data_IF_059635956729
#
_entry.id   IF_059635956729
#
_cell.length_a   1.000
_cell.length_b   1.000
_cell.length_c   1.000
_cell.angle_alpha   90.00
_cell.angle_beta   90.00
_cell.angle_gamma   90.00
#
_symmetry.space_group_name_H-M   'P 1'
#
loop_
_entity.id
_entity.type
_entity.pdbx_description
1 polymer ?
#
# COMPACT_ATOMS: atom_id res chain seq x y z
N UNK A 1 25.95 3.21 -7.82
CA UNK A 1 26.17 2.72 -5.78
C UNK A 1 25.39 3.61 -5.49
N UNK A 2 24.00 3.56 -4.93
CA UNK A 2 23.39 4.18 -3.94
C UNK A 2 22.97 3.77 -3.24
N UNK A 3 23.72 3.32 -1.75
CA UNK A 3 23.41 3.17 -0.61
C UNK A 3 21.95 4.03 0.12
N UNK A 4 21.12 3.92 -0.09
CA UNK A 4 20.10 4.32 0.73
C UNK A 4 20.26 4.31 2.20
N UNK A 5 21.37 5.04 2.90
CA UNK A 5 21.47 4.58 4.83
C UNK A 5 20.10 5.65 5.28
N UNK A 6 19.03 4.83 5.33
CA UNK A 6 18.18 5.38 6.42
C UNK A 6 18.89 5.33 7.90
N UNK A 7 19.48 6.47 8.15
CA UNK A 7 19.88 6.84 9.74
C UNK A 7 18.79 8.00 10.26
N UNK A 8 17.19 6.95 11.01
CA UNK A 8 16.77 7.81 11.47
C UNK A 8 17.15 8.04 13.10
N UNK A 9 17.43 9.01 13.77
CA UNK A 9 17.87 9.42 15.09
C UNK A 9 16.33 9.53 15.17
N UNK A 10 16.20 8.73 16.36
CA UNK A 10 15.24 9.36 17.61
C UNK A 10 16.10 9.88 18.64
N UNK A 11 15.58 11.23 18.89
CA UNK A 11 15.70 12.02 19.64
C UNK A 11 14.23 11.73 20.45
N UNK A 12 14.12 11.56 21.91
CA UNK A 12 12.75 11.46 22.68
C UNK A 12 12.79 12.98 22.87
N UNK A 13 11.29 13.68 22.77
CA UNK A 13 10.69 14.64 23.14
C UNK A 13 8.82 14.11 23.06
N UNK A 14 8.74 13.78 24.47
CA UNK A 14 7.20 13.49 24.56
C UNK A 14 6.88 14.74 24.00
N UNK A 15 6.10 14.81 23.18
CA UNK A 15 5.06 15.76 21.92
C UNK A 15 4.48 15.43 20.78
N UNK A 16 3.22 14.70 20.66
CA UNK A 16 2.52 14.09 20.00
C UNK A 16 2.03 15.75 19.48
N UNK A 17 1.95 16.18 18.44
CA UNK A 17 1.39 17.49 17.63
C UNK A 17 0.23 16.65 16.89
N UNK A 18 -0.26 15.51 16.92
CA UNK A 18 -1.78 15.68 16.59
C UNK A 18 -2.70 16.38 17.32
N UNK A 19 -3.68 16.67 16.48
CA UNK A 19 -4.37 17.64 17.70
C UNK A 19 -5.53 16.56 17.74
N UNK A 20 -6.52 16.46 18.69
CA UNK A 20 -7.65 15.34 19.24
C UNK A 20 -8.91 16.20 18.34
N UNK A 21 -8.88 16.82 17.54
CA UNK A 21 -9.91 17.72 16.26
C UNK A 21 -9.65 17.03 14.40
N UNK A 22 -8.93 16.02 14.61
CA UNK A 22 -9.54 15.91 12.69
C UNK A 22 -10.21 16.15 12.65
N UNK A 23 -11.05 17.04 11.00
CA UNK A 23 -12.38 16.87 10.42
C UNK A 23 -12.55 15.31 10.35
N UNK A 24 -14.16 15.43 10.73
CA UNK A 24 -14.95 14.09 10.49
C UNK A 24 -14.76 14.33 8.58
N UNK A 25 -15.09 12.59 8.36
CA UNK A 25 -15.11 12.74 6.83
C UNK A 25 -16.06 14.11 6.10
N UNK A 26 -17.33 14.15 6.69
CA UNK A 26 -17.89 14.95 6.34
C UNK A 26 -17.60 16.85 6.37
N UNK A 27 -15.96 16.66 6.49
CA UNK A 27 -15.60 18.01 7.18
C UNK A 27 -14.46 18.59 5.88
N UNK A 28 -13.83 17.38 5.16
CA UNK A 28 -13.31 17.14 4.30
C UNK A 28 -13.51 18.37 3.05
N UNK A 29 -13.10 19.48 2.43
CA UNK A 29 -13.77 20.20 1.29
C UNK A 29 -13.74 19.04 -0.25
N UNK A 30 -15.49 18.85 -0.18
CA UNK A 30 -15.40 17.76 -1.17
C UNK A 30 -15.10 18.61 -2.19
N UNK A 31 -14.08 18.22 -3.59
CA UNK A 31 -13.96 19.04 -4.78
C UNK A 31 -15.10 19.72 -5.46
N UNK A 32 -15.47 21.00 -5.63
CA UNK A 32 -17.12 21.42 -5.52
C UNK A 32 -17.45 21.07 -6.66
N UNK A 33 -17.55 19.80 -7.88
CA UNK A 33 -18.05 19.54 -9.06
C UNK A 33 -18.71 18.47 -8.86
N UNK A 34 -19.03 17.31 -7.71
CA UNK A 34 -19.69 16.49 -7.36
C UNK A 34 -19.36 16.27 -5.73
N UNK A 35 -20.47 16.23 -5.18
CA UNK A 35 -20.86 15.78 -3.97
C UNK A 35 -21.79 14.17 -4.11
N UNK A 36 -21.15 13.32 -3.58
CA UNK A 36 -21.46 11.97 -3.40
C UNK A 36 -21.30 11.57 -1.91
N UNK A 37 -22.13 10.76 -1.50
CA UNK A 37 -22.02 9.99 -0.70
C UNK A 37 -21.50 8.65 -0.68
N UNK A 38 -20.67 8.24 0.83
CA UNK A 38 -20.12 6.93 0.49
C UNK A 38 -21.13 5.79 1.01
N UNK A 39 -21.12 4.88 0.43
CA UNK A 39 -21.60 3.64 0.76
C UNK A 39 -21.02 3.34 2.43
N UNK A 40 -22.11 2.10 2.88
CA UNK A 40 -21.56 1.94 4.28
C UNK A 40 -20.79 1.43 4.17
N UNK A 41 -19.85 1.55 5.41
CA UNK A 41 -18.22 0.56 5.87
C UNK A 41 -18.31 -0.88 6.11
N UNK A 42 -19.76 -1.07 6.31
CA UNK A 42 -20.04 -2.56 7.18
C UNK A 42 -19.20 -3.83 6.20
N UNK A 43 -19.52 -3.57 4.99
CA UNK A 43 -19.32 -4.29 3.45
C UNK A 43 -17.92 -4.01 2.75
N UNK A 44 -17.69 -2.99 3.28
CA UNK A 44 -16.15 -3.05 2.64
C UNK A 44 -14.97 -3.72 2.99
N UNK A 45 -14.30 -3.93 2.40
CA UNK A 45 -13.21 -5.12 2.00
C UNK A 45 -13.65 -6.42 3.21
N UNK A 46 -14.69 -6.57 2.72
CA UNK A 46 -15.09 -8.07 2.27
C UNK A 46 -14.96 -8.48 0.79
N UNK A 47 -13.91 -9.95 1.26
CA UNK A 47 -13.64 -11.32 0.34
C UNK A 47 -14.36 -11.50 -0.77
N UNK A 48 -14.18 -10.98 -2.11
CA UNK A 48 -14.86 -11.86 -2.78
C UNK A 48 -14.44 -13.02 -3.47
N UNK A 49 -13.02 -12.95 -3.57
CA UNK A 49 -12.17 -14.25 -4.07
C UNK A 49 -11.16 -14.05 -3.19
N UNK A 50 -10.66 -15.47 -2.73
CA UNK A 50 -9.41 -15.76 -1.56
C UNK A 50 -9.04 -16.87 -2.70
N UNK A 51 -7.86 -16.50 -3.10
CA UNK A 51 -7.07 -17.55 -3.82
C UNK A 51 -5.34 -17.72 -2.87
N UNK A 52 -4.94 -18.28 -2.72
CA UNK A 52 -3.26 -18.91 -2.40
C UNK A 52 -2.57 -19.14 -3.39
N UNK A 53 -1.27 -18.53 -3.66
CA UNK A 53 -0.25 -18.41 -4.41
C UNK A 53 1.44 -18.62 -4.36
N UNK A 54 0.67 -20.46 -3.90
CA UNK A 54 2.03 -20.95 -3.70
C UNK A 54 3.27 -20.78 -4.69
N UNK A 55 3.19 -20.45 -5.99
CA UNK A 55 4.15 -20.18 -6.84
C UNK A 55 4.96 -18.67 -6.35
N UNK A 56 4.74 -17.68 -5.44
CA UNK A 56 4.52 -17.08 -4.53
C UNK A 56 4.85 -16.93 -2.82
N UNK A 57 4.62 -18.35 -2.72
CA UNK A 57 5.11 -18.78 -1.18
C UNK A 57 6.89 -19.46 -1.22
N UNK A 58 7.54 -18.67 -0.48
CA UNK A 58 8.92 -19.05 -0.23
C UNK A 58 9.36 -19.49 1.06
N UNK A 59 10.63 -20.49 1.36
CA UNK A 59 10.98 -20.49 2.92
C UNK A 59 12.28 -19.40 2.75
N UNK A 60 12.98 -18.51 3.78
CA UNK A 60 14.00 -18.23 4.10
C UNK A 60 14.94 -18.00 2.64
N UNK A 61 15.52 -19.47 2.27
CA UNK A 61 16.62 -19.33 1.27
C UNK A 61 16.03 -18.73 0.20
N UNK A 62 14.64 -19.56 -0.24
CA UNK A 62 14.00 -18.86 -1.26
C UNK A 62 13.86 -17.19 -1.50
N UNK A 63 13.46 -17.22 -0.30
CA UNK A 63 13.35 -15.47 -0.16
C UNK A 63 14.67 -14.84 -0.53
N UNK A 64 15.87 -15.37 -0.31
CA UNK A 64 17.06 -14.74 -0.29
C UNK A 64 17.49 -14.56 -1.66
N UNK A 65 17.22 -15.87 -2.59
CA UNK A 65 17.54 -16.15 -3.66
C UNK A 65 16.56 -15.18 -5.00
N UNK A 66 15.67 -14.85 -4.48
CA UNK A 66 14.44 -13.55 -4.95
C UNK A 66 15.38 -12.65 -4.64
N UNK A 67 15.82 -11.91 -3.77
CA UNK A 67 16.25 -11.03 -3.67
C UNK A 67 17.75 -10.46 -4.21
N UNK A 68 17.88 -11.07 -4.50
CA UNK A 68 19.49 -11.62 -4.93
C UNK A 68 19.08 -11.00 -6.66
N UNK A 69 18.42 -11.52 -7.23
CA UNK A 69 18.00 -11.56 -7.97
C UNK A 69 17.47 -10.22 -8.53
N UNK A 70 16.46 -9.77 -7.99
CA UNK A 70 15.74 -8.36 -7.96
C UNK A 70 16.76 -7.35 -7.37
N UNK A 71 18.58 -7.48 -7.26
CA UNK A 71 19.70 -6.67 -6.88
C UNK A 71 19.02 -5.66 -5.77
N UNK A 72 18.79 -6.52 -4.55
CA UNK A 72 18.14 -5.68 -3.50
C UNK A 72 19.31 -7.10 -2.25
N UNK A 73 20.38 -6.72 -2.58
CA UNK A 73 20.80 -7.74 -1.04
C UNK A 73 21.27 -7.40 0.39
N UNK A 74 20.56 -6.27 0.71
CA UNK A 74 20.54 -5.41 1.83
C UNK A 74 19.06 -6.02 2.65
N UNK A 75 18.06 -6.33 1.80
CA UNK A 75 17.34 -7.33 2.14
C UNK A 75 17.20 -8.81 2.63
N UNK A 76 18.77 -9.03 2.07
CA UNK A 76 19.65 -10.99 2.67
C UNK A 76 19.90 -10.52 4.25
N UNK A 77 20.01 -11.89 5.10
CA UNK A 77 19.26 -12.89 5.24
C UNK A 77 18.03 -12.77 5.08
N UNK A 78 16.78 -13.31 4.84
CA UNK A 78 15.61 -13.33 5.29
C UNK A 78 15.12 -14.16 6.81
N UNK A 79 14.74 -14.12 7.61
CA UNK A 79 14.66 -14.60 8.77
C UNK A 79 13.66 -15.35 8.94
N UNK A 80 12.39 -15.25 8.06
CA UNK A 80 11.01 -16.18 7.83
C UNK A 80 10.99 -16.32 6.43
N UNK A 81 9.97 -17.37 6.29
CA UNK A 81 9.41 -17.90 5.14
C UNK A 81 8.09 -17.40 4.90
N UNK A 82 7.55 -17.54 3.62
CA UNK A 82 6.03 -16.69 3.32
C UNK A 82 5.45 -17.26 3.00
N UNK A 83 3.75 -16.98 3.17
CA UNK A 83 3.00 -17.55 1.99
C UNK A 83 2.16 -16.67 1.66
N UNK A 84 2.04 -16.94 0.49
CA UNK A 84 1.19 -15.25 -0.29
C UNK A 84 0.01 -15.94 -1.06
N UNK A 85 -1.06 -14.85 -0.91
CA UNK A 85 -2.26 -15.01 -1.21
C UNK A 85 -2.90 -14.15 -2.11
N UNK A 86 -3.74 -13.93 -2.99
CA UNK A 86 -4.27 -12.92 -4.04
C UNK A 86 -5.71 -12.82 -3.38
N UNK A 87 -6.48 -11.67 -2.95
CA UNK A 87 -7.97 -11.43 -2.59
C UNK A 87 -8.12 -10.56 -3.83
N UNK A 88 -9.39 -10.52 -3.83
CA UNK A 88 -10.42 -10.00 -4.57
C UNK A 88 -11.45 -9.48 -3.44
N UNK A 89 -11.46 -7.80 -3.25
CA UNK A 89 -12.27 -7.57 -2.31
C UNK A 89 -13.11 -6.22 -2.80
N UNK A 90 -14.20 -6.41 -2.11
CA UNK A 90 -15.57 -4.99 -1.96
C UNK A 90 -15.08 -3.55 -1.74
N UNK A 91 -14.81 -2.55 -2.33
CA UNK A 91 -14.57 -1.59 -2.41
C UNK A 91 -15.69 -0.47 -2.94
N UNK A 92 -14.98 0.80 -3.02
CA UNK A 92 -16.51 1.92 -3.64
C UNK A 92 -15.48 2.92 -4.24
N UNK A 93 -16.08 3.57 -5.54
CA UNK A 93 -15.74 4.76 -6.31
C UNK A 93 -16.82 5.82 -6.10
N UNK A 94 -16.80 6.87 -6.07
CA UNK A 94 -17.78 8.14 -5.63
C UNK A 94 -19.28 7.13 -5.05
N UNK A 95 -19.04 6.73 -4.31
CA UNK A 95 -20.74 6.00 -3.72
C UNK A 95 -21.31 4.99 -4.73
N UNK A 96 -20.16 4.55 -5.64
CA UNK A 96 -21.01 3.10 -6.06
C UNK A 96 -19.91 1.84 -5.84
N UNK A 97 -20.24 1.19 -6.05
CA UNK A 97 -19.42 -0.21 -5.46
C UNK A 97 -18.66 -0.69 -6.48
N UNK A 98 -17.31 -1.12 -6.52
CA UNK A 98 -16.41 -1.76 -7.12
C UNK A 98 -15.62 -2.54 -6.19
N UNK A 99 -15.16 -3.42 -6.73
CA UNK A 99 -14.23 -4.98 -6.45
C UNK A 99 -12.81 -3.86 -7.28
N UNK A 100 -11.97 -4.63 -5.97
CA UNK A 100 -10.58 -4.36 -6.55
C UNK A 100 -9.63 -5.78 -6.02
N UNK A 101 -8.20 -5.57 -6.33
CA UNK A 101 -7.77 -6.74 -5.94
C UNK A 101 -6.42 -6.48 -5.15
N UNK A 102 -5.81 -7.28 -4.52
CA UNK A 102 -4.89 -6.56 -3.59
C UNK A 102 -4.01 -8.33 -3.59
N UNK A 103 -2.75 -8.70 -3.06
CA UNK A 103 -1.99 -9.42 -2.24
C UNK A 103 -2.06 -8.97 -1.21
N UNK A 104 -1.75 -10.31 -0.14
CA UNK A 104 -1.42 -10.59 0.80
C UNK A 104 0.13 -11.49 1.39
N UNK A 105 0.99 -11.02 1.90
CA UNK A 105 2.05 -12.03 2.52
C UNK A 105 2.04 -11.79 3.66
N UNK A 106 1.98 -13.21 4.31
CA UNK A 106 2.10 -13.69 5.54
C UNK A 106 3.63 -14.43 6.20
N UNK A 107 4.36 -14.07 6.92
CA UNK A 107 4.95 -14.42 7.19
C UNK A 107 4.97 -15.78 8.15
N UNK A 108 5.61 -16.56 7.84
CA UNK A 108 6.00 -18.00 8.97
C UNK A 108 6.73 -17.74 10.51
N UNK A 109 5.88 -16.88 11.17
CA UNK A 109 6.30 -16.73 12.39
C UNK A 109 6.91 -18.19 13.17
N UNK A 110 7.80 -18.21 14.01
CA UNK A 110 7.87 -19.51 14.99
C UNK A 110 6.75 -19.19 16.10
N UNK A 111 6.43 -17.87 16.20
CA UNK A 111 4.90 -18.44 17.46
C UNK A 111 3.58 -17.62 16.72
N UNK A 112 2.50 -18.51 16.97
CA UNK A 112 1.75 -17.37 16.61
C UNK A 112 1.25 -16.64 17.21
N UNK A 113 0.62 -15.14 16.79
CA UNK A 113 0.23 -14.08 17.74
C UNK A 113 0.12 -13.20 15.88
N UNK A 114 -0.19 -11.77 17.06
CA UNK A 114 -0.50 -10.58 15.72
C UNK A 114 0.59 -10.05 15.30
N UNK A 115 1.02 -9.75 14.10
CA UNK A 115 2.01 -8.75 13.89
C UNK A 115 1.77 -7.70 13.20
N UNK A 116 2.49 -6.57 12.99
CA UNK A 116 2.43 -5.17 12.66
C UNK A 116 1.82 -5.37 10.92
N UNK A 117 1.07 -4.82 10.41
CA UNK A 117 0.32 -4.73 8.96
C UNK A 117 1.06 -3.63 8.46
N UNK A 118 1.34 -3.64 6.82
CA UNK A 118 2.30 -3.03 6.07
C UNK A 118 1.35 -2.98 4.61
N UNK A 119 0.84 -2.14 4.73
CA UNK A 119 -0.14 -1.28 3.44
C UNK A 119 1.38 -0.60 2.75
N UNK A 120 2.05 -1.75 1.71
CA UNK A 120 2.92 -1.38 0.92
C UNK A 120 2.33 -1.18 -0.83
N UNK A 121 2.31 0.47 -0.94
CA UNK A 121 1.71 1.11 -1.92
C UNK A 121 2.86 1.19 -3.38
N UNK A 122 2.31 0.50 -3.99
CA UNK A 122 3.01 0.11 -5.60
C UNK A 122 3.75 1.49 -6.12
N UNK A 123 4.80 1.47 -6.62
CA UNK A 123 5.07 2.79 -7.53
C UNK A 123 4.48 2.21 -9.07
N UNK A 124 4.53 2.94 -9.98
CA UNK A 124 3.79 3.09 -11.60
C UNK A 124 4.00 1.91 -11.99
N UNK A 125 3.26 1.22 -12.28
CA UNK A 125 3.75 0.17 -12.89
C UNK A 125 3.20 -0.18 -14.12
N UNK A 126 1.81 0.77 -14.30
CA UNK A 126 0.73 0.81 -15.20
C UNK A 126 0.00 1.02 -15.43
N UNK A 127 -1.62 0.80 -16.18
CA UNK A 127 -2.48 0.81 -16.19
C UNK A 127 -4.01 0.22 -16.62
N UNK A 128 -3.48 -1.51 -16.53
CA UNK A 128 -4.24 -2.81 -16.93
C UNK A 128 -3.62 -3.72 -15.60
N UNK A 129 -4.72 -4.92 -16.26
CA UNK A 129 -4.90 -6.29 -15.17
C UNK A 129 -3.64 -6.40 -15.37
N UNK A 130 -2.64 -6.44 -16.43
CA UNK A 130 -1.06 -7.19 -16.28
C UNK A 130 -0.14 -6.19 -15.48
N UNK A 131 -0.55 -5.46 -15.68
CA UNK A 131 0.41 -4.55 -14.67
C UNK A 131 -0.25 -4.24 -13.03
N UNK A 132 -1.13 -4.91 -12.46
CA UNK A 132 -1.11 -5.03 -11.11
C UNK A 132 -0.48 -6.02 -10.80
N UNK A 133 0.60 -5.50 -9.41
CA UNK A 133 1.21 -6.05 -8.85
C UNK A 133 1.27 -7.54 -8.45
N UNK A 134 0.21 -7.95 -8.13
CA UNK A 134 -0.82 -9.19 -7.91
C UNK A 134 -0.21 -10.15 -9.18
N UNK A 135 -1.11 -9.90 -10.20
CA UNK A 135 -0.60 -9.90 -11.54
C UNK A 135 0.70 -10.56 -11.95
N UNK A 136 1.68 -9.30 -11.98
CA UNK A 136 3.11 -9.49 -12.51
C UNK A 136 3.69 -10.68 -11.52
N UNK A 137 3.46 -11.34 -10.86
CA UNK A 137 3.90 -12.57 -10.40
C UNK A 137 5.44 -11.53 -9.15
N UNK A 138 6.76 -12.52 -8.99
CA UNK A 138 7.72 -12.39 -8.43
C UNK A 138 8.37 -10.67 -8.74
N UNK A 139 7.91 -10.24 -10.31
CA UNK A 139 8.86 -8.70 -10.73
C UNK A 139 7.56 -7.89 -9.90
N UNK A 140 6.26 -8.02 -9.59
CA UNK A 140 5.20 -7.33 -8.96
C UNK A 140 5.72 -7.05 -7.50
N UNK A 141 5.68 -8.46 -6.53
CA UNK A 141 5.64 -8.95 -5.42
C UNK A 141 6.80 -9.15 -4.15
N UNK A 142 7.99 -9.02 -5.52
CA UNK A 142 9.37 -9.63 -4.64
C UNK A 142 9.68 -8.31 -3.21
N UNK A 143 9.97 -7.25 -3.64
CA UNK A 143 9.98 -6.28 -2.73
C UNK A 143 8.81 -6.42 -1.30
N UNK A 144 7.65 -6.80 -1.59
CA UNK A 144 6.85 -6.83 -0.29
C UNK A 144 6.89 -8.13 0.36
N UNK A 145 7.28 -9.19 -0.55
CA UNK A 145 7.56 -10.72 -0.15
C UNK A 145 8.56 -10.74 0.95
N UNK A 146 9.89 -10.00 0.26
CA UNK A 146 11.33 -9.83 1.15
C UNK A 146 11.36 -8.82 2.21
N UNK A 147 10.26 -7.86 2.52
CA UNK A 147 10.09 -7.24 3.37
C UNK A 147 9.61 -7.72 4.72
N UNK A 148 7.91 -8.57 3.92
CA UNK A 148 7.66 -9.77 5.10
C UNK A 148 8.37 -10.39 5.60
N UNK A 149 9.29 -11.28 5.08
CA UNK A 149 10.16 -12.21 5.23
C UNK A 149 11.36 -12.01 6.04
N UNK A 150 11.80 -10.31 5.96
CA UNK A 150 12.92 -9.91 7.20
C UNK A 150 12.41 -9.87 7.67
N UNK A 151 11.58 -8.93 8.12
CA UNK A 151 10.58 -7.97 9.31
C UNK A 151 10.11 -8.75 10.27
N UNK A 152 9.10 -9.75 9.98
CA UNK A 152 7.77 -10.64 10.35
C UNK A 152 6.68 -10.18 10.21
N UNK A 153 6.32 -9.00 9.41
CA UNK A 153 5.00 -8.32 9.10
C UNK A 153 4.12 -9.03 8.30
N UNK A 154 3.08 -8.59 8.62
CA UNK A 154 1.93 -9.06 7.17
C UNK A 154 1.81 -7.96 6.39
N UNK A 155 2.07 -7.66 5.29
CA UNK A 155 2.10 -7.22 4.17
C UNK A 155 1.02 -7.19 3.06
N UNK A 156 -0.22 -5.90 3.11
CA UNK A 156 -1.13 -5.91 2.21
C UNK A 156 -0.67 -5.11 0.59
N UNK A 157 -0.31 -5.92 -0.29
CA UNK A 157 0.15 -5.13 -1.88
C UNK A 157 -1.50 -4.50 -2.39
N UNK A 158 -1.97 -3.83 -2.33
CA UNK A 158 -3.20 -3.67 -3.19
C UNK A 158 -2.72 -3.67 -4.62
N UNK A 159 -3.57 -3.37 -5.64
CA UNK A 159 -3.18 -3.67 -7.11
C UNK A 159 -3.94 -1.72 -7.60
N UNK A 160 -5.04 -1.08 -6.96
CA UNK A 160 -5.16 -0.06 -7.19
C UNK A 160 -7.23 -0.59 -8.00
N UNK A 161 -7.52 0.29 -7.76
CA UNK A 161 -8.91 0.58 -8.77
C UNK A 161 -8.36 0.53 -10.28
N UNK A 162 -8.99 -0.45 -11.58
CA UNK A 162 -8.81 -0.42 -12.34
C UNK A 162 -7.45 -1.22 -12.99
N UNK A 163 -6.89 -2.05 -12.00
CA UNK A 163 -6.07 -3.24 -12.52
C UNK A 163 -5.92 -4.41 -11.59
N UNK A 164 -6.98 -5.00 -12.05
CA UNK A 164 -7.51 -6.40 -11.70
C UNK A 164 -6.73 -7.64 -11.83
N UNK A 165 -5.66 -8.01 -10.67
CA UNK A 165 -5.20 -9.26 -10.90
C UNK A 165 -5.31 -10.31 -10.68
N UNK A 166 -6.68 -10.70 -10.30
CA UNK A 166 -6.78 -11.69 -9.89
C UNK A 166 -8.73 -11.67 -10.31
N UNK A 167 -9.44 -12.34 -11.23
CA UNK A 167 -10.69 -12.36 -11.48
C UNK A 167 -10.97 -11.81 -13.02
N UNK A 168 -12.47 -11.26 -12.75
CA UNK A 168 -12.78 -10.86 -13.96
C UNK A 168 -12.03 -9.35 -14.26
N UNK A 169 -11.37 -9.14 -15.47
CA UNK A 169 -10.90 -7.81 -16.34
C UNK A 169 -11.35 -6.79 -15.52
N UNK A 170 -11.02 -5.33 -15.00
CA UNK A 170 -11.29 -4.15 -14.37
C UNK A 170 -12.33 -3.43 -15.78
N UNK A 171 -13.30 -3.38 -15.02
CA UNK A 171 -14.32 -1.99 -15.95
C UNK A 171 -14.04 -0.75 -16.09
N UNK A 172 -13.12 -0.26 -15.13
CA UNK A 172 -12.80 0.84 -14.61
C UNK A 172 -11.48 1.13 -15.24
N UNK A 173 -11.03 2.16 -15.52
CA UNK A 173 -10.15 3.02 -15.78
C UNK A 173 -8.75 3.39 -14.48
N UNK A 174 -7.66 2.69 -14.58
CA UNK A 174 -6.15 3.11 -13.44
C UNK A 174 -6.31 4.42 -13.03
N UNK A 175 -7.21 5.13 -12.17
CA UNK A 175 -7.20 6.58 -11.49
C UNK A 175 -6.08 7.00 -11.47
N UNK A 176 -5.06 6.87 -11.96
CA UNK A 176 -3.26 7.45 -12.06
C UNK A 176 -3.15 8.69 -11.38
N UNK A 177 -2.29 8.55 -9.98
CA UNK A 177 -2.68 9.75 -9.00
C UNK A 177 -3.71 10.59 -8.57
N UNK A 178 -4.98 10.06 -8.61
CA UNK A 178 -5.78 10.61 -8.29
C UNK A 178 -5.77 9.65 -6.37
N UNK A 179 -5.94 11.11 -5.69
CA UNK A 179 -5.65 10.43 -4.12
C UNK A 179 -7.38 9.31 -3.83
N UNK A 180 -8.20 9.89 -3.63
CA UNK A 180 -9.30 9.30 -3.36
C UNK A 180 -9.56 7.78 -3.30
N UNK A 181 -9.42 7.42 -4.86
CA UNK A 181 -10.04 6.05 -4.99
C UNK A 181 -8.87 5.39 -4.97
N UNK A 182 -7.83 5.75 -4.58
CA UNK A 182 -6.69 5.06 -4.54
C UNK A 182 -6.45 4.56 -3.29
N UNK A 183 -6.78 6.04 -1.99
CA UNK A 183 -6.75 5.64 -0.51
C UNK A 183 -7.72 4.88 -0.14
N UNK A 184 -8.51 4.89 -0.98
CA UNK A 184 -9.94 3.85 -0.45
C UNK A 184 -9.73 2.22 -0.67
N UNK A 185 -9.91 2.41 -1.72
CA UNK A 185 -9.16 1.01 -2.09
C UNK A 185 -7.93 0.32 -1.48
N UNK A 186 -7.11 0.86 -0.90
CA UNK A 186 -6.11 0.49 -0.16
C UNK A 186 -6.58 0.27 0.94
N UNK A 187 -6.87 1.11 2.05
CA UNK A 187 -7.88 1.16 3.26
C UNK A 187 -8.60 -0.15 3.30
N UNK A 188 -9.07 -0.18 2.54
CA UNK A 188 -10.26 -1.76 1.87
C UNK A 188 -9.28 -2.98 2.13
N UNK A 189 -7.89 -2.68 1.01
CA UNK A 189 -7.30 -3.98 1.38
C UNK A 189 -6.49 -4.31 2.57
N UNK A 190 -6.49 -3.93 3.49
CA UNK A 190 -6.29 -3.39 4.62
C UNK A 190 -7.37 -4.75 5.74
N UNK A 191 -8.49 -4.00 5.09
CA UNK A 191 -9.81 -5.03 5.67
C UNK A 191 -9.62 -5.86 5.07
N UNK A 192 -9.70 -6.21 4.05
CA UNK A 192 -9.80 -7.64 3.76
C UNK A 192 -8.63 -8.60 4.01
N UNK A 193 -7.02 -7.98 4.24
CA UNK A 193 -6.31 -8.66 4.93
C UNK A 193 -6.54 -9.02 6.53
N UNK A 194 -7.36 -8.18 7.20
CA UNK A 194 -7.64 -8.43 8.61
C UNK A 194 -8.84 -9.93 8.10
N UNK A 195 -10.59 -9.96 7.48
CA UNK A 195 -11.07 -10.54 7.12
C UNK A 195 -10.57 -12.08 6.69
N UNK A 196 -9.20 -12.07 5.84
CA UNK A 196 -8.82 -13.02 5.05
C UNK A 196 -8.28 -13.65 6.51
N UNK A 197 -7.39 -13.44 7.21
CA UNK A 197 -6.99 -13.48 8.36
C UNK A 197 -7.32 -14.56 9.72
N UNK A 198 -8.69 -13.72 9.61
CA UNK A 198 -9.75 -14.98 10.29
C UNK A 198 -10.57 -15.96 9.50
N UNK A 199 -10.95 -15.67 8.44
CA UNK A 199 -11.36 -16.50 7.77
C UNK A 199 -10.97 -17.84 7.32
N UNK A 200 -9.50 -17.55 7.37
CA UNK A 200 -8.37 -18.84 6.75
C UNK A 200 -7.48 -19.48 8.02
N UNK A 201 -8.17 -18.81 9.18
CA UNK A 201 -7.47 -19.50 10.59
C UNK A 201 -5.75 -19.06 10.26
N UNK A 202 -5.61 -17.97 10.12
CA UNK A 202 -3.57 -18.10 9.80
C UNK A 202 -3.56 -17.90 11.42
N UNK A 203 -2.41 -18.71 11.32
CA UNK A 203 -1.22 -18.32 12.87
C UNK A 203 -0.96 -17.19 13.47
N UNK A 204 -0.59 -16.40 12.39
CA UNK A 204 -0.24 -14.93 12.29
C UNK A 204 -1.26 -13.89 11.87
N UNK A 205 -1.67 -13.35 12.75
CA UNK A 205 -2.94 -12.37 12.80
C UNK A 205 -2.49 -10.55 12.13
N UNK A 206 -2.57 -10.25 11.45
CA UNK A 206 -2.56 -8.36 11.14
C UNK A 206 -3.14 -8.17 12.57
N UNK A 207 -2.55 -7.42 13.18
CA UNK A 207 -2.79 -6.18 14.35
C UNK A 207 -3.00 -4.99 12.90
N UNK A 208 -4.05 -4.32 13.19
CA UNK A 208 -5.07 -2.70 12.78
C UNK A 208 -4.26 -1.84 13.63
N UNK A 209 -4.32 -1.95 14.74
CA UNK A 209 -3.46 -0.89 15.87
C UNK A 209 -2.01 -1.01 15.40
N UNK A 210 -1.67 -1.50 14.71
CA UNK A 210 0.25 -1.79 14.21
C UNK A 210 0.01 -1.67 12.85
N UNK A 211 -0.42 -0.94 12.19
CA UNK A 211 -0.51 -0.53 10.76
C UNK A 211 0.45 0.39 10.44
N UNK A 212 1.62 0.23 9.17
CA UNK A 212 2.06 0.84 8.43
C UNK A 212 2.15 0.77 6.96
N UNK A 213 2.06 2.25 6.77
CA UNK A 213 2.20 2.76 4.83
C UNK A 213 3.82 2.71 4.82
N UNK A 214 3.95 2.46 3.28
CA UNK A 214 4.61 2.66 2.78
C UNK A 214 4.49 2.65 1.21
N UNK A 215 5.13 3.64 0.78
CA UNK A 215 4.95 3.66 -0.83
C UNK A 215 6.06 4.55 -1.26
N UNK A 216 6.59 4.52 -2.81
CA UNK A 216 7.20 5.39 -3.95
C UNK A 216 6.87 5.48 -4.75
N UNK A 217 7.03 7.00 -5.50
CA UNK A 217 6.75 7.32 -6.52
C UNK A 217 4.78 7.36 -6.34
N UNK A 218 4.42 7.31 -7.40
CA UNK A 218 2.89 6.89 -7.49
C UNK A 218 2.39 6.54 -5.92
N UNK A 219 3.23 5.15 -5.51
CA UNK A 219 2.88 4.76 -4.26
C UNK A 219 3.15 5.66 -2.55
N UNK A 220 3.97 6.58 -3.36
CA UNK A 220 4.70 7.95 -2.08
C UNK A 220 3.39 8.81 -2.40
N UNK A 221 2.84 8.86 -3.06
CA UNK A 221 0.89 9.92 -3.36
C UNK A 221 0.04 9.21 -2.68
N UNK A 222 0.04 7.53 -2.72
CA UNK A 222 -0.96 7.24 -2.26
C UNK A 222 -0.97 6.70 -0.91
N UNK A 223 0.46 6.72 -0.50
CA UNK A 223 0.72 6.81 0.99
C UNK A 223 0.10 8.03 1.80
N UNK A 224 0.49 9.59 1.02
CA UNK A 224 -0.06 10.52 1.70
C UNK A 224 -1.50 10.65 1.89
N UNK A 225 -2.22 9.95 0.77
CA UNK A 225 -3.51 9.98 0.59
C UNK A 225 -3.98 9.21 1.53
N UNK A 226 -3.29 7.96 1.63
CA UNK A 226 -4.01 6.77 3.02
C UNK A 226 -4.51 7.13 4.16
N UNK A 227 -2.85 8.44 4.53
CA UNK A 227 -3.41 8.77 5.66
C UNK A 227 -3.86 10.18 6.02
N UNK A 228 -4.11 10.43 4.68
CA UNK A 228 -5.23 11.69 4.70
C UNK A 228 -6.74 11.02 5.43
N UNK A 229 -6.88 10.00 4.97
CA UNK A 229 -8.00 9.27 4.40
C UNK A 229 -8.54 8.09 5.94
N UNK A 230 -7.39 8.07 6.17
CA UNK A 230 -7.59 6.99 7.63
C UNK A 230 -8.52 6.99 8.12
N UNK A 231 -8.44 7.98 9.54
CA UNK A 231 -9.06 8.51 10.47
C UNK A 231 -10.42 9.13 10.16
N UNK A 232 -10.81 8.99 9.05
CA UNK A 232 -12.28 9.38 8.52
C UNK A 232 -12.91 7.86 8.08
N UNK A 233 -12.52 7.25 7.08
CA UNK A 233 -12.76 6.38 6.22
C UNK A 233 -12.53 4.55 7.00
N UNK A 234 -11.20 4.91 7.84
CA UNK A 234 -10.84 3.31 8.56
C UNK A 234 -10.59 3.93 9.77
N UNK A 235 -10.87 4.84 10.55
CA UNK A 235 -10.71 4.75 11.95
C UNK A 235 -10.29 3.55 12.59
N UNK A 236 -10.60 2.21 12.58
CA UNK A 236 -10.03 1.00 13.31
C UNK A 236 -8.94 0.40 12.49
N UNK A 237 -8.29 1.50 11.52
CA UNK A 237 -6.39 1.20 11.42
C UNK A 237 -5.64 2.04 12.15
N UNK A 238 -4.98 1.78 13.01
CA UNK A 238 -4.05 3.25 13.72
C UNK A 238 -2.86 2.61 12.71
N UNK A 239 -2.56 3.77 12.20
CA UNK A 239 -1.37 4.32 11.18
C UNK A 239 -0.28 4.58 12.22
N UNK A 240 0.84 3.78 12.65
CA UNK A 240 2.03 4.24 13.37
C UNK A 240 3.34 4.88 12.59
N UNK A 241 3.33 4.48 11.39
CA UNK A 241 4.13 5.41 10.32
C UNK A 241 3.92 5.01 8.95
N UNK A 242 3.82 6.73 8.68
CA UNK A 242 4.04 7.01 6.56
C UNK A 242 4.92 6.79 6.18
N UNK A 243 5.36 6.07 5.23
CA UNK A 243 6.57 6.92 4.34
C UNK A 243 6.27 6.94 2.64
N UNK A 244 6.02 8.55 2.68
CA UNK A 244 6.34 8.32 1.07
C UNK A 244 7.30 8.75 0.44
N UNK A 245 8.12 7.99 -0.01
CA UNK A 245 8.97 8.26 -0.90
C UNK A 245 9.25 8.80 -2.11
N UNK A 246 9.48 9.98 -3.11
CA UNK A 246 9.35 10.42 -3.42
C UNK A 246 8.29 11.17 -4.36
N UNK A 247 6.98 10.91 -3.67
CA UNK A 247 5.70 11.13 -4.07
C UNK A 247 5.31 12.43 -5.03
N UNK A 248 4.91 12.99 -5.83
CA UNK A 248 4.15 13.39 -6.83
C UNK A 248 2.95 14.70 -6.03
N UNK A 249 3.28 14.93 -4.85
CA UNK A 249 2.22 15.42 -3.87
C UNK A 249 1.50 17.04 -4.46
N UNK A 250 2.45 17.37 -5.67
CA UNK A 250 1.47 18.89 -6.00
C UNK A 250 1.56 18.46 -7.64
N UNK A 251 1.14 17.88 -8.63
CA UNK A 251 0.84 17.34 -9.99
C UNK A 251 0.52 18.71 -10.67
N UNK A 252 -0.02 19.34 -10.30
CA UNK A 252 -0.15 20.45 -11.15
C UNK A 252 1.28 21.57 -10.55
N UNK A 253 1.63 21.81 -10.04
CA UNK A 253 2.69 22.72 -9.69
C UNK A 253 3.86 21.86 -10.54
N UNK A 254 3.66 20.56 -10.28
CA UNK A 254 4.37 20.12 -11.03
C UNK A 254 4.74 20.07 -13.06
N UNK A 255 3.67 20.19 -13.35
CA UNK A 255 3.42 20.08 -14.56
C UNK A 255 3.51 21.41 -15.10
N UNK A 256 3.01 22.72 -14.21
CA UNK A 256 3.13 24.08 -14.37
C UNK A 256 4.33 24.17 -14.91
N UNK A 257 5.53 23.74 -14.00
CA UNK A 257 6.56 23.85 -13.95
C UNK A 257 7.57 22.94 -15.57
N UNK A 258 7.12 22.20 -15.82
CA UNK A 258 7.44 21.68 -16.62
C UNK A 258 7.35 22.29 -17.94
N UNK A 259 5.89 22.93 -18.11
CA UNK A 259 5.31 23.27 -19.57
C UNK A 259 5.79 25.44 -19.19
N UNK A 260 6.27 25.83 -18.37
CA UNK A 260 6.37 27.20 -18.70
C UNK A 260 8.13 27.77 -18.26
N UNK A 261 8.82 26.64 -17.97
CA UNK A 261 9.91 27.16 -16.94
C UNK A 261 10.96 26.10 -18.20
N UNK A 262 11.64 26.45 -18.81
CA UNK A 262 12.98 26.14 -19.46
C UNK A 262 14.20 26.29 -18.34
N UNK A 263 14.95 25.90 -18.21
CA UNK A 263 16.42 25.47 -17.23
C UNK A 263 17.06 25.15 -18.43
N UNK A 264 18.47 25.48 -17.89
CA UNK A 264 19.41 24.96 -18.54
C UNK A 264 19.51 23.78 -18.10
N UNK A 265 20.08 22.56 -18.83
CA UNK A 265 20.22 21.24 -18.00
C UNK A 265 20.41 21.26 -16.80
N UNK A 266 19.82 21.00 -16.06
CA UNK A 266 20.28 20.98 -14.43
C UNK A 266 21.09 19.73 -14.38
N UNK A 267 22.37 20.02 -14.23
CA UNK A 267 22.97 19.33 -12.34
C UNK A 267 22.09 18.72 -11.30
N UNK A 268 22.27 17.24 -11.08
CA UNK A 268 21.01 16.52 -10.27
C UNK A 268 20.12 17.04 -9.94
N UNK A 269 18.83 16.72 -10.29
CA UNK A 269 17.36 17.20 -9.32
C UNK A 269 17.61 16.34 -8.74
N UNK A 270 17.32 16.40 -7.30
CA UNK A 270 17.38 15.55 -6.14
C UNK A 270 15.67 16.22 -4.96
N UNK A 271 14.56 15.35 -5.85
CA UNK A 271 13.79 15.57 -4.95
C UNK A 271 13.61 14.94 -3.57
N UNK A 272 13.89 15.91 -2.52
CA UNK A 272 14.06 15.15 -1.05
C UNK A 272 12.43 16.79 -0.53
N UNK A 273 11.66 15.52 -0.21
CA UNK A 273 10.70 15.95 0.38
C UNK A 273 10.58 15.42 1.69
N UNK A 274 11.20 16.65 2.63
CA UNK A 274 10.80 16.36 3.64
C UNK A 274 9.82 17.70 4.46
N UNK A 275 8.88 16.44 5.02
CA UNK A 275 7.42 16.80 5.87
C UNK A 275 7.82 17.53 6.65
#
# INVERSE_FOLDING_TARGET
MIALTLLACGGDTDGGTTPDDLPRLADLPAPSCLSYEYLPLDDMGEPVVTQAAPELSFDAAGVDGLVTLLGAPELAPATYGVDTWRIRYRTQDRGQPVEATAAVIVPRLAQPGPAPLLMWEHFTSGATDICAPSAMGALGLGLPIAWAAKLGLVVVAPDYLGMNGLGAPAEQLHPYVVGEPTAIASLDAARATLRLAEEQGLAVTPDPARTVVWGASQGGHAALWVDRYAPGYAPELTLRAVVAAVPPSDVVALADRGVTSWNDTSEPLVAVSTA
#
